data_IF_399091833818
#
_entry.id   IF_399091833818
#
_cell.length_a   1.000
_cell.length_b   1.000
_cell.length_c   1.000
_cell.angle_alpha   90.00
_cell.angle_beta   90.00
_cell.angle_gamma   90.00
#
_symmetry.space_group_name_H-M   'P 1'
#
loop_
_entity.id
_entity.type
_entity.pdbx_description
1 polymer ?
#
# COMPACT_ATOMS: atom_id res chain seq x y z
N UNK A 1 -7.04 -4.49 -23.59
CA UNK A 1 -6.59 -5.73 -23.07
C UNK A 1 -8.01 -5.48 -22.01
N UNK A 2 -8.42 -6.34 -21.21
CA UNK A 2 -9.24 -7.19 -20.84
C UNK A 2 -8.92 -7.12 -18.95
N UNK A 3 -9.56 -6.33 -18.06
CA UNK A 3 -9.78 -6.43 -16.49
C UNK A 3 -10.27 -7.53 -16.09
N UNK A 4 -10.21 -8.89 -16.64
CA UNK A 4 -10.56 -10.25 -16.15
C UNK A 4 -10.80 -11.06 -14.65
N UNK A 5 -9.17 -10.24 -14.32
CA UNK A 5 -9.12 -10.48 -13.08
C UNK A 5 -9.37 -10.14 -11.53
N UNK A 6 -9.23 -10.63 -10.58
CA UNK A 6 -9.64 -9.65 -9.57
C UNK A 6 -7.88 -9.69 -8.38
N UNK A 7 -8.24 -9.22 -7.85
CA UNK A 7 -6.37 -9.05 -7.15
C UNK A 7 -6.26 -9.06 -5.88
N UNK A 8 -4.91 -9.48 -5.22
CA UNK A 8 -5.40 -9.93 -4.01
C UNK A 8 -3.98 -9.45 -3.41
N UNK A 9 -3.40 -9.57 -2.11
CA UNK A 9 -2.23 -9.69 -1.40
C UNK A 9 -1.65 -10.71 -1.90
N UNK A 10 -0.23 -10.59 -2.74
CA UNK A 10 0.39 -11.99 -2.90
C UNK A 10 0.67 -12.84 -1.92
N UNK A 11 1.27 -12.51 -0.85
CA UNK A 11 0.96 -13.58 0.44
C UNK A 11 0.98 -12.86 2.12
N UNK A 12 1.41 -13.65 3.15
CA UNK A 12 1.56 -13.39 4.53
C UNK A 12 2.46 -12.43 4.63
N UNK A 13 3.48 -12.10 3.85
CA UNK A 13 4.83 -11.73 4.58
C UNK A 13 4.63 -10.01 3.77
N UNK A 14 3.56 -9.85 3.12
CA UNK A 14 3.50 -8.59 2.49
C UNK A 14 2.14 -8.28 3.80
N UNK A 15 2.83 -7.03 4.39
CA UNK A 15 2.31 -6.13 5.42
C UNK A 15 2.27 -4.80 4.49
N UNK A 16 0.72 -4.21 5.25
CA UNK A 16 0.52 -2.32 4.50
C UNK A 16 -0.69 -1.86 5.50
N UNK A 17 -0.23 -0.45 5.91
CA UNK A 17 -0.67 0.14 6.45
C UNK A 17 -0.86 1.18 5.46
N UNK A 18 -1.83 2.22 6.27
CA UNK A 18 -2.39 3.65 5.38
C UNK A 18 -2.15 4.67 6.40
N UNK A 19 -1.68 5.94 6.13
CA UNK A 19 -1.21 6.76 6.66
C UNK A 19 -1.06 8.15 6.17
N UNK A 20 -2.64 8.81 6.79
CA UNK A 20 -3.31 9.90 6.00
C UNK A 20 -4.06 9.75 4.46
N UNK A 21 -4.11 8.40 4.04
CA UNK A 21 -4.53 7.94 2.82
C UNK A 21 -3.41 7.69 1.78
N UNK A 22 -2.27 7.71 2.12
CA UNK A 22 -0.99 7.03 1.20
C UNK A 22 -0.74 5.74 2.00
N UNK A 23 -0.82 4.64 1.01
CA UNK A 23 -0.42 3.60 1.39
C UNK A 23 0.62 3.37 1.61
N UNK A 24 1.80 2.39 2.11
CA UNK A 24 2.89 1.91 2.78
C UNK A 24 2.94 0.30 2.44
N UNK A 25 3.10 -0.18 1.65
CA UNK A 25 3.49 -1.70 1.79
C UNK A 25 5.28 -2.46 1.86
N UNK A 26 4.87 -3.15 2.85
CA UNK A 26 6.48 -3.62 3.32
C UNK A 26 6.39 -5.42 2.50
N UNK A 27 7.24 -5.74 2.20
CA UNK A 27 7.88 -6.88 2.10
C UNK A 27 8.67 -7.44 2.86
N UNK A 28 8.38 -8.11 3.73
CA UNK A 28 9.27 -8.56 5.04
C UNK A 28 9.70 -9.33 4.52
N UNK A 29 9.78 -10.49 3.60
CA UNK A 29 11.06 -11.13 2.82
C UNK A 29 11.67 -10.91 2.18
N UNK A 30 11.78 -9.57 1.60
CA UNK A 30 12.68 -8.99 1.21
C UNK A 30 13.47 -7.71 1.56
N UNK A 31 12.83 -6.88 3.17
CA UNK A 31 12.88 -6.08 3.68
C UNK A 31 12.74 -4.73 2.79
N UNK A 32 11.97 -4.98 1.63
CA UNK A 32 11.52 -3.98 0.97
C UNK A 32 10.27 -3.13 1.12
N UNK A 33 10.77 -1.70 1.04
CA UNK A 33 9.44 -0.65 1.44
C UNK A 33 8.92 -0.28 -0.09
N UNK A 34 7.57 -0.03 -0.01
CA UNK A 34 6.92 0.24 -1.25
C UNK A 34 5.97 1.58 -0.51
N UNK A 35 6.17 2.97 -1.55
CA UNK A 35 5.18 4.11 -1.17
C UNK A 35 4.28 4.45 -2.21
N UNK A 36 3.17 4.31 -2.23
CA UNK A 36 2.72 4.90 -3.44
C UNK A 36 1.85 6.43 -3.27
N UNK A 37 1.53 6.86 -4.36
CA UNK A 37 1.01 8.36 -4.71
C UNK A 37 -0.27 8.04 -3.96
N UNK A 38 -0.96 9.27 -3.63
CA UNK A 38 -2.49 8.99 -3.21
C UNK A 38 -3.38 8.57 -3.98
N UNK A 39 -3.18 8.87 -5.47
CA UNK A 39 -4.30 7.59 -6.62
C UNK A 39 -3.57 6.29 -6.33
N UNK A 40 -2.78 6.04 -6.63
CA UNK A 40 -1.64 4.88 -5.98
C UNK A 40 -2.08 3.99 -5.34
N UNK A 41 -2.51 4.95 -3.79
CA UNK A 41 -2.81 4.01 -2.67
C UNK A 41 -4.80 3.64 -2.65
N UNK A 42 -4.67 4.53 -3.13
CA UNK A 42 -6.46 4.24 -3.69
C UNK A 42 -6.83 3.13 -4.41
N UNK A 43 -5.81 3.53 -5.52
CA UNK A 43 -6.40 1.73 -6.21
C UNK A 43 -5.68 0.48 -5.66
N UNK A 44 -4.83 0.51 -4.86
CA UNK A 44 -4.11 -0.38 -3.94
C UNK A 44 -4.86 -0.79 -3.60
N UNK A 45 -5.66 0.04 -2.13
CA UNK A 45 -6.99 -0.15 -1.26
C UNK A 45 -7.95 -0.93 -2.22
N UNK A 46 -8.60 -0.15 -2.98
CA UNK A 46 -9.28 -0.96 -4.01
C UNK A 46 -9.39 -2.63 -4.99
N UNK A 47 -7.78 -2.58 -5.29
CA UNK A 47 -7.49 -3.88 -5.52
C UNK A 47 -6.97 -4.95 -4.85
N UNK A 48 -6.83 -5.02 -3.53
CA UNK A 48 -6.81 -5.87 -2.61
C UNK A 48 -8.11 -5.91 -1.60
N UNK A 49 -9.24 -5.04 -1.73
CA UNK A 49 -10.66 -4.97 -1.73
C UNK A 49 -11.20 -6.24 -2.61
N UNK A 50 -10.35 -6.55 -3.77
CA UNK A 50 -11.02 -7.39 -4.11
C UNK A 50 -11.97 -6.41 -5.49
N UNK A 51 -12.10 -5.24 -5.39
CA UNK A 51 -12.80 -4.49 -6.59
C UNK A 51 -12.27 -4.98 -8.05
N UNK A 52 -13.50 -4.81 -9.16
CA UNK A 52 -12.52 -5.19 -10.49
C UNK A 52 -11.77 -3.80 -10.83
N UNK A 53 -10.58 -4.00 -11.57
CA UNK A 53 -9.75 -2.99 -12.36
C UNK A 53 -10.66 -2.30 -13.34
N UNK A 54 -11.82 -3.01 -14.06
CA UNK A 54 -12.52 -2.37 -14.76
C UNK A 54 -13.13 -1.11 -14.36
N UNK A 55 -13.31 -1.22 -13.16
CA UNK A 55 -14.67 -0.32 -11.94
C UNK A 55 -13.82 1.00 -12.14
N UNK A 56 -11.92 0.91 -12.06
CA UNK A 56 -11.55 1.96 -11.70
C UNK A 56 -11.20 3.14 -13.22
N UNK A 57 -11.11 2.36 -14.25
CA UNK A 57 -10.54 2.60 -15.85
C UNK A 57 -11.51 3.82 -16.07
N UNK A 58 -11.15 5.00 -16.58
CA UNK A 58 -11.93 5.92 -16.68
C UNK A 58 -12.34 6.91 -15.26
N UNK A 59 -12.30 6.61 -14.00
CA UNK A 59 -12.33 7.24 -12.74
C UNK A 59 -11.87 8.54 -12.80
N UNK A 60 -12.01 9.82 -12.07
CA UNK A 60 -11.37 10.59 -12.49
C UNK A 60 -10.22 10.48 -11.13
N UNK A 61 -9.10 10.78 -11.50
CA UNK A 61 -8.04 11.14 -10.85
C UNK A 61 -6.88 12.40 -10.59
N UNK A 62 -7.82 12.93 -9.44
CA UNK A 62 -7.07 14.58 -10.03
C UNK A 62 -7.60 15.10 -11.33
N UNK A 63 -6.32 15.39 -12.27
CA UNK A 63 -6.78 16.30 -13.52
C UNK A 63 -6.95 15.78 -14.35
N UNK A 64 -6.89 14.34 -14.65
CA UNK A 64 -7.45 13.41 -15.28
C UNK A 64 -8.21 12.22 -15.03
N UNK A 65 -8.79 11.84 -15.71
CA UNK A 65 -9.25 10.04 -15.71
C UNK A 65 -8.26 8.99 -15.64
N UNK A 66 -8.35 8.04 -15.23
CA UNK A 66 -7.23 6.91 -15.10
C UNK A 66 -7.42 5.72 -16.67
N UNK A 67 -6.86 5.93 -17.08
CA UNK A 67 -6.04 5.13 -18.47
C UNK A 67 -6.27 3.84 -18.33
N UNK A 68 -6.59 3.19 -18.77
CA UNK A 68 -6.01 1.76 -18.64
C UNK A 68 -5.12 1.23 -19.04
N UNK A 69 -4.45 1.85 -19.63
CA UNK A 69 -2.94 1.55 -19.98
C UNK A 69 -2.23 1.72 -18.87
N UNK A 70 -2.16 3.07 -18.46
CA UNK A 70 -1.68 3.41 -16.79
C UNK A 70 -1.91 2.59 -15.73
N UNK A 71 -3.25 2.34 -15.79
CA UNK A 71 -3.69 1.40 -14.94
C UNK A 71 -2.96 -0.23 -14.74
N UNK A 72 -3.05 -0.84 -15.94
CA UNK A 72 -2.64 -1.75 -16.48
C UNK A 72 -1.07 -2.21 -16.14
N UNK A 73 -0.33 -0.89 -16.65
CA UNK A 73 1.16 -0.64 -16.04
C UNK A 73 1.40 -0.82 -14.68
N UNK A 74 0.69 -0.28 -13.64
CA UNK A 74 0.59 0.06 -12.25
C UNK A 74 0.25 -1.57 -11.72
N UNK A 75 -0.74 -1.94 -12.23
CA UNK A 75 -1.23 -3.31 -11.68
C UNK A 75 0.32 -4.60 -11.94
N UNK A 76 0.83 -4.21 -13.39
CA UNK A 76 1.75 -5.11 -13.89
C UNK A 76 3.46 -5.05 -13.05
N UNK A 77 3.53 -3.76 -12.67
CA UNK A 77 4.43 -3.24 -11.41
C UNK A 77 4.39 -3.83 -10.25
N UNK A 78 3.02 -4.02 -9.87
CA UNK A 78 2.64 -4.70 -8.49
C UNK A 78 3.18 -6.25 -8.54
N UNK A 79 2.51 -6.58 -9.23
CA UNK A 79 3.13 -8.55 -9.97
C UNK A 79 4.26 -8.63 -9.43
N UNK A 80 5.09 -7.54 -10.90
CA UNK A 80 6.52 -7.90 -10.51
C UNK A 80 7.13 -7.62 -9.58
N UNK A 81 6.72 -6.46 -8.30
CA UNK A 81 7.57 -6.43 -7.00
C UNK A 81 7.28 -7.65 -5.96
N UNK A 82 6.07 -8.53 -6.41
CA UNK A 82 5.56 -9.76 -5.78
C UNK A 82 4.33 -9.15 -4.77
N UNK A 83 3.96 -8.16 -4.59
CA UNK A 83 2.93 -7.24 -3.81
C UNK A 83 1.46 -7.72 -4.10
N UNK A 84 1.29 -7.79 -5.29
CA UNK A 84 0.18 -8.52 -5.50
C UNK A 84 0.03 -9.59 -6.44
N UNK A 85 -1.25 -10.54 -6.72
CA UNK A 85 -1.17 -11.49 -7.22
C UNK A 85 -3.33 -11.58 -8.15
N UNK A 86 -2.96 -12.34 -9.17
CA UNK A 86 -4.39 -12.80 -9.61
C UNK A 86 -4.98 -13.86 -8.39
N UNK A 87 -6.37 -12.90 -7.64
CA UNK A 87 -7.21 -13.90 -6.48
C UNK A 87 -8.02 -14.96 -7.41
N UNK A 88 -8.07 -15.83 -8.19
CA UNK A 88 -8.95 -16.91 -8.51
C UNK A 88 -10.27 -17.30 -7.73
N UNK A 89 -11.53 -17.41 -8.26
CA UNK A 89 -12.73 -17.59 -7.58
C UNK A 89 -13.16 -16.66 -6.09
N UNK A 90 -12.50 -15.43 -6.53
CA UNK A 90 -13.20 -14.08 -5.64
C UNK A 90 -14.33 -13.16 -6.14
N UNK A 91 -15.55 -12.79 -6.01
CA UNK A 91 -16.20 -12.25 -6.57
C UNK A 91 -15.89 -11.22 -6.29
N UNK A 92 -16.04 -9.76 -7.97
CA UNK A 92 -15.70 -8.82 -7.62
C UNK A 92 -16.46 -8.15 -6.80
N UNK A 93 -15.66 -7.35 -5.50
CA UNK A 93 -16.43 -6.33 -5.19
C UNK A 93 -16.87 -4.80 -5.71
N UNK A 94 -17.78 -4.14 -5.12
CA UNK A 94 -18.11 -2.92 -5.80
C UNK A 94 -17.19 -1.59 -5.01
N UNK A 95 -16.89 -0.71 -5.86
CA UNK A 95 -15.80 0.34 -5.18
C UNK A 95 -16.44 1.20 -4.44
N UNK A 96 -16.30 0.98 -2.99
CA UNK A 96 -16.67 2.30 -1.98
C UNK A 96 -16.80 3.37 -2.51
N UNK A 97 -17.76 4.36 -2.23
CA UNK A 97 -18.42 5.83 -2.47
C UNK A 97 -17.15 6.50 -1.70
N UNK A 98 -16.13 6.11 -0.33
CA UNK A 98 -15.19 6.87 0.11
C UNK A 98 -13.98 7.33 -0.57
N UNK A 99 -13.60 5.31 -1.24
CA UNK A 99 -12.11 5.59 -2.30
C UNK A 99 -12.80 6.20 -3.22
N UNK A 100 -13.76 6.41 -3.85
CA UNK A 100 -14.15 6.73 -5.20
C UNK A 100 -14.01 8.17 -4.92
N UNK A 101 -14.28 9.03 -3.70
CA UNK A 101 -14.14 10.26 -3.17
C UNK A 101 -12.77 10.88 -3.42
N UNK A 102 -12.15 10.08 -2.91
CA UNK A 102 -10.60 10.36 -2.50
C UNK A 102 -9.87 9.79 -3.85
N UNK A 103 -9.59 8.88 -4.77
CA UNK A 103 -9.25 8.94 -5.85
C UNK A 103 -9.53 10.41 -6.82
N UNK A 104 -10.85 10.47 -6.98
CA UNK A 104 -11.50 11.48 -7.66
C UNK A 104 -10.52 13.38 -6.83
N UNK A 105 -10.32 13.58 -5.22
CA UNK A 105 -9.64 14.11 -4.90
C UNK A 105 -7.39 13.98 -5.17
N UNK A 106 -7.64 12.98 -5.81
CA UNK A 106 -5.87 12.95 -5.37
C UNK A 106 -5.42 13.73 -6.51
N UNK A 107 -4.28 13.89 -6.69
CA UNK A 107 -3.33 15.09 -7.65
C UNK A 107 -2.28 14.20 -8.51
N UNK A 108 -1.73 13.24 -7.92
CA UNK A 108 -1.03 12.25 -8.34
C UNK A 108 -1.50 11.24 -9.75
N UNK A 109 -0.68 10.89 -10.90
CA UNK A 109 -0.98 9.56 -11.33
C UNK A 109 -0.30 8.65 -10.40
N UNK A 110 -0.59 7.09 -10.77
CA UNK A 110 0.05 5.78 -10.27
C UNK A 110 0.97 5.74 -10.25
N UNK A 111 1.64 5.99 -9.41
CA UNK A 111 2.99 5.95 -8.86
C UNK A 111 3.51 4.84 -8.10
N UNK A 112 4.13 4.13 -7.99
CA UNK A 112 5.10 3.48 -6.71
C UNK A 112 6.53 3.79 -6.98
N UNK A 113 6.99 4.26 -5.62
CA UNK A 113 8.01 5.07 -5.09
C UNK A 113 8.88 3.45 -4.32
N UNK A 114 9.96 2.71 -5.18
CA UNK A 114 10.29 1.74 -4.16
C UNK A 114 11.81 1.79 -3.30
N UNK A 115 11.64 1.63 -1.56
CA UNK A 115 13.24 1.85 -1.32
C UNK A 115 13.12 0.33 -0.66
N UNK A 116 14.86 0.07 -1.30
CA UNK A 116 15.43 -0.97 -1.00
C UNK A 116 16.61 -0.49 0.33
N UNK A 117 16.84 0.79 0.39
CA UNK A 117 17.86 1.71 1.47
C UNK A 117 17.48 1.61 2.74
N UNK A 118 15.99 1.12 3.14
CA UNK A 118 15.51 1.31 4.60
C UNK A 118 16.27 -0.06 5.42
N UNK A 119 16.90 -1.43 5.15
CA UNK A 119 17.16 -2.09 5.88
C UNK A 119 17.88 -1.16 7.43
N UNK A 120 17.88 0.32 7.15
CA UNK A 120 18.92 0.84 8.26
C UNK A 120 18.00 1.88 9.10
N UNK A 121 16.11 2.17 8.31
CA UNK A 121 15.28 2.65 9.04
C UNK A 121 13.93 2.18 9.49
N UNK A 122 14.78 0.70 10.10
CA UNK A 122 13.74 0.28 11.39
C UNK A 122 14.68 0.07 12.94
N UNK A 123 15.55 1.24 13.11
CA UNK A 123 16.10 1.23 13.81
C UNK A 123 15.73 2.52 14.66
N UNK A 124 14.82 3.20 14.12
CA UNK A 124 14.24 4.59 15.25
C UNK A 124 13.22 3.79 16.26
N UNK A 125 14.18 2.75 17.34
CA UNK A 125 13.48 2.51 18.67
C UNK A 125 14.01 3.72 19.24
N UNK A 126 12.78 4.95 19.98
CA UNK A 126 12.64 5.76 20.90
C UNK A 126 13.18 5.24 22.03
N UNK A 127 13.82 4.72 22.46
CA UNK A 127 14.37 3.52 23.92
C UNK A 127 16.20 4.18 23.73
N UNK A 128 15.96 5.99 23.44
CA UNK A 128 17.01 6.82 23.77
C UNK A 128 17.57 6.09 25.30
N UNK A 129 17.90 5.74 26.02
CA UNK A 129 18.29 5.68 27.39
C UNK A 129 17.16 6.49 28.52
N UNK A 130 16.51 5.29 28.86
CA UNK A 130 16.25 5.34 30.57
C UNK A 130 17.98 5.50 30.72
N UNK A 131 18.59 6.66 31.31
CA UNK A 131 19.03 6.53 32.16
C UNK A 131 18.76 6.27 34.09
N UNK A 132 18.93 4.94 33.99
CA UNK A 132 18.64 4.31 35.27
C UNK A 132 20.01 4.38 35.98
N UNK A 133 20.19 5.36 36.51
CA UNK A 133 21.53 5.12 37.52
C UNK A 133 20.48 4.80 38.98
N UNK A 134 19.66 3.89 39.47
CA UNK A 134 19.39 3.45 40.76
C UNK A 134 18.68 1.68 40.11
N UNK A 135 20.00 1.11 40.22
CA UNK A 135 19.66 -0.39 41.18
C UNK A 135 19.33 -0.38 41.84
N UNK A 136 18.30 -1.58 42.84
CA UNK A 136 18.16 -1.79 44.13
C UNK A 136 19.61 -1.99 44.61
N UNK A 137 19.76 -2.26 45.92
CA UNK A 137 18.89 -1.99 46.96
C UNK A 137 18.56 -0.68 47.94
N UNK A 138 18.15 0.21 49.03
CA UNK A 138 17.28 -0.88 49.91
C UNK A 138 16.85 -0.06 51.11
N UNK A 139 15.45 -0.93 51.62
CA UNK A 139 14.45 -0.06 53.14
C UNK A 139 15.79 0.71 54.06
N UNK A 140 15.33 1.80 54.88
CA UNK A 140 15.59 2.08 55.56
C UNK A 140 15.04 3.35 56.17
N UNK A 141 13.79 3.46 56.79
CA UNK A 141 13.82 3.86 58.20
C UNK A 141 13.55 5.62 58.01
#
# INVERSE_FOLDING_TARGET
>A
MGFSSIYAVSGSDIVYETFDGDAVVLDLASGRYFGFSDSGSCVWEALIAHVSPASLVGRDCGSSAIAADDLDAFIARLGEYGLLSPAAEVAPTALSPELAARLAAARDGLKIDMHDELADLVMVDPIHDVDEPAGWPVVRQ
#
